data_IF_069637212308
#
_entry.id   IF_069637212308
#
_cell.length_a   1.000
_cell.length_b   1.000
_cell.length_c   1.000
_cell.angle_alpha   90.00
_cell.angle_beta   90.00
_cell.angle_gamma   90.00
#
_symmetry.space_group_name_H-M   'P 1'
#
loop_
_entity.id
_entity.type
_entity.pdbx_description
1 polymer ?
#
# COMPACT_ATOMS: atom_id res chain seq x y z
N UNK A 1 11.17 -15.34 -4.42
CA UNK A 1 10.72 -15.17 -5.18
C UNK A 1 8.80 -14.89 -5.11
N UNK A 2 8.40 -14.15 -6.31
CA UNK A 2 6.81 -13.67 -5.93
C UNK A 2 6.06 -15.44 -5.92
N UNK A 3 6.52 -16.05 -7.13
CA UNK A 3 5.95 -17.30 -7.32
C UNK A 3 6.17 -18.35 -6.19
N UNK A 4 6.88 -18.19 -5.61
CA UNK A 4 7.64 -19.20 -4.42
C UNK A 4 6.47 -18.74 -3.46
N UNK A 5 6.23 -17.69 -2.83
CA UNK A 5 5.52 -16.90 -1.57
C UNK A 5 4.25 -17.21 -2.17
N UNK A 6 3.77 -17.19 -3.44
CA UNK A 6 2.48 -17.73 -4.19
C UNK A 6 1.93 -19.15 -3.85
N UNK A 7 2.91 -20.12 -4.17
CA UNK A 7 2.74 -21.63 -3.27
C UNK A 7 2.59 -21.76 -2.29
N UNK A 8 3.46 -21.16 -1.28
CA UNK A 8 3.63 -21.11 0.01
C UNK A 8 1.97 -21.07 0.47
N UNK A 9 2.03 -19.90 0.13
CA UNK A 9 0.09 -18.82 0.41
C UNK A 9 -0.37 -20.56 0.28
N UNK A 10 -1.13 -20.77 -1.26
CA UNK A 10 -1.65 -21.90 -1.39
C UNK A 10 -1.52 -22.83 -0.79
N UNK A 11 -0.47 -23.38 0.18
CA UNK A 11 -0.12 -25.28 0.48
C UNK A 11 -0.80 -24.76 2.18
N UNK A 12 -1.00 -23.30 2.37
CA UNK A 12 -1.38 -23.25 3.71
C UNK A 12 -2.72 -23.37 3.77
N UNK A 13 -2.89 -23.76 5.12
CA UNK A 13 -4.78 -23.64 5.81
C UNK A 13 -4.84 -22.66 5.99
N UNK A 14 -6.51 -22.74 6.23
CA UNK A 14 -6.69 -21.45 7.19
C UNK A 14 -5.86 -20.70 8.30
N UNK A 15 -6.07 -21.33 9.11
CA UNK A 15 -5.67 -21.02 10.69
C UNK A 15 -3.60 -20.99 10.45
N UNK A 16 -3.34 -21.40 9.56
CA UNK A 16 -1.70 -21.25 9.35
C UNK A 16 -1.89 -19.48 8.61
N UNK A 17 -2.44 -19.51 7.56
CA UNK A 17 -2.85 -18.27 7.39
C UNK A 17 -3.18 -17.16 8.44
N UNK A 18 -4.28 -17.41 8.94
CA UNK A 18 -4.94 -16.73 10.02
C UNK A 18 -3.63 -15.91 11.20
N UNK A 19 -2.29 -17.10 11.57
CA UNK A 19 -1.66 -17.00 12.55
C UNK A 19 -0.67 -16.24 12.33
N UNK A 20 -0.36 -15.86 10.69
CA UNK A 20 0.94 -15.28 10.30
C UNK A 20 0.68 -14.02 10.43
N UNK A 21 1.90 -13.60 11.12
CA UNK A 21 2.22 -11.86 11.81
C UNK A 21 1.47 -10.66 10.49
N UNK A 22 1.54 -10.75 9.41
CA UNK A 22 1.28 -10.11 8.34
C UNK A 22 0.34 -9.89 7.58
N UNK A 23 -0.45 -11.23 7.99
CA UNK A 23 -1.91 -11.60 7.17
C UNK A 23 -3.14 -11.50 8.40
N UNK A 24 -2.77 -11.91 9.64
CA UNK A 24 -3.94 -12.03 10.51
C UNK A 24 -5.70 -12.83 10.04
N UNK A 25 -6.36 -13.13 10.79
CA UNK A 25 -7.29 -13.29 10.81
C UNK A 25 -8.60 -12.88 9.36
N UNK A 26 -8.78 -11.24 9.59
CA UNK A 26 -9.71 -11.41 8.25
C UNK A 26 -9.16 -11.09 7.04
N UNK A 27 -8.00 -11.63 7.10
CA UNK A 27 -7.09 -11.36 5.58
C UNK A 27 -6.84 -12.78 5.19
N UNK A 28 -7.12 -13.51 5.82
CA UNK A 28 -6.76 -15.52 5.90
C UNK A 28 -7.10 -15.48 4.48
N UNK A 29 -8.72 -15.52 4.23
CA UNK A 29 -9.39 -15.86 3.00
C UNK A 29 -8.95 -15.06 1.54
N UNK A 30 -9.11 -13.97 1.96
CA UNK A 30 -8.78 -12.93 1.16
C UNK A 30 -7.88 -12.51 0.16
N UNK A 31 -6.69 -13.00 1.08
CA UNK A 31 -5.07 -13.62 0.13
C UNK A 31 -5.15 -14.43 -0.54
N UNK A 32 -5.79 -15.66 -0.74
CA UNK A 32 -6.47 -16.26 -1.92
C UNK A 32 -6.84 -15.59 -2.97
N UNK A 33 -7.65 -15.13 -2.81
CA UNK A 33 -8.30 -14.26 -3.78
C UNK A 33 -7.08 -13.24 -4.68
N UNK A 34 -6.34 -12.58 -3.60
CA UNK A 34 -5.30 -11.60 -3.83
C UNK A 34 -4.11 -12.47 -4.99
N UNK A 35 -4.05 -13.53 -4.49
CA UNK A 35 -2.57 -14.79 -5.23
C UNK A 35 -3.45 -14.37 -6.75
N UNK A 36 -4.75 -14.87 -6.74
CA UNK A 36 -5.27 -15.29 -8.04
C UNK A 36 -5.56 -14.32 -9.02
N UNK A 37 -5.27 -13.08 -8.33
CA UNK A 37 -5.63 -11.93 -9.29
C UNK A 37 -3.80 -11.41 -9.65
N UNK A 38 -3.55 -11.47 -8.87
CA UNK A 38 -2.04 -11.23 -8.86
C UNK A 38 -1.53 -12.30 -9.93
N UNK A 39 -1.58 -13.36 -10.16
CA UNK A 39 -1.20 -14.63 -11.20
C UNK A 39 -1.69 -14.34 -12.11
N UNK A 40 -3.02 -14.10 -12.53
CA UNK A 40 -3.91 -13.54 -13.67
C UNK A 40 -3.14 -12.43 -14.23
N UNK A 41 -2.96 -11.12 -13.85
CA UNK A 41 -2.26 -9.84 -14.45
C UNK A 41 -0.64 -10.53 -14.75
N UNK A 42 0.22 -11.22 -14.22
CA UNK A 42 1.14 -11.72 -14.27
C UNK A 42 1.27 -12.43 -15.62
N UNK A 43 0.64 -13.00 -16.00
CA UNK A 43 0.23 -14.02 -17.01
C UNK A 43 -0.69 -12.92 -18.12
N UNK A 44 -1.44 -12.18 -18.18
CA UNK A 44 -1.85 -10.80 -18.93
C UNK A 44 -0.41 -10.04 -19.40
N UNK A 45 0.23 -9.49 -18.73
CA UNK A 45 0.97 -8.39 -18.52
C UNK A 45 2.44 -9.16 -17.53
N UNK A 46 2.94 -9.88 -18.91
CA UNK A 46 4.84 -10.43 -18.07
C UNK A 46 6.03 -9.45 -18.04
N UNK A 47 6.29 -9.18 -16.82
CA UNK A 47 7.56 -8.14 -16.75
C UNK A 47 8.44 -9.31 -15.99
N UNK A 48 9.58 -8.38 -16.45
CA UNK A 48 11.11 -8.77 -15.88
C UNK A 48 11.02 -8.49 -14.18
N UNK A 49 10.80 -7.76 -14.06
CA UNK A 49 10.52 -6.88 -11.95
C UNK A 49 9.29 -6.71 -11.82
N UNK A 50 8.88 -6.87 -10.78
CA UNK A 50 8.05 -6.35 -10.10
C UNK A 50 8.73 -6.16 -9.09
N UNK A 51 8.04 -4.64 -8.15
CA UNK A 51 7.93 -4.50 -7.00
C UNK A 51 7.29 -3.70 -6.42
N UNK A 52 7.33 -3.54 -4.76
CA UNK A 52 6.29 -3.01 -3.84
C UNK A 52 6.03 -2.26 -3.46
N UNK A 53 5.37 -1.29 -3.44
CA UNK A 53 5.44 0.23 -3.38
C UNK A 53 5.22 0.55 -1.71
N UNK A 54 5.41 1.51 -1.44
CA UNK A 54 5.18 1.66 0.01
C UNK A 54 4.35 2.49 0.48
N UNK A 55 3.81 3.38 -0.82
CA UNK A 55 2.70 4.58 -1.02
C UNK A 55 1.98 4.14 -1.93
N UNK A 56 0.54 4.38 -1.53
CA UNK A 56 -0.44 3.86 -2.11
C UNK A 56 -1.40 5.01 -2.85
N UNK A 57 -2.75 4.77 -2.88
CA UNK A 57 -3.96 5.83 -3.65
C UNK A 57 -4.11 6.92 -2.15
N UNK A 58 -4.54 6.50 -1.04
CA UNK A 58 -3.98 7.49 -0.18
C UNK A 58 -3.18 8.44 -0.26
N UNK A 59 -1.86 8.33 -0.05
CA UNK A 59 -1.00 9.00 -0.44
C UNK A 59 -0.60 9.96 -1.55
N UNK A 60 -1.15 9.33 -3.04
CA UNK A 60 -1.33 10.09 -4.29
C UNK A 60 -2.46 10.91 -3.79
N UNK A 61 -3.62 11.00 -3.79
CA UNK A 61 -4.88 11.37 -3.48
C UNK A 61 -4.23 12.84 -2.41
N UNK A 62 -3.39 12.71 -1.08
CA UNK A 62 -3.23 13.57 -0.13
C UNK A 62 -2.00 14.76 -0.91
N UNK A 63 -0.96 13.74 -1.67
CA UNK A 63 0.19 14.79 -2.80
C UNK A 63 -0.70 15.30 -3.32
N UNK A 64 -2.23 14.82 -3.96
CA UNK A 64 -2.67 15.85 -4.88
C UNK A 64 -3.49 17.14 -4.79
N UNK A 65 -4.18 17.17 -2.73
CA UNK A 65 -4.47 18.21 -2.42
C UNK A 65 -3.17 18.86 -1.46
N UNK A 66 -2.48 18.56 -1.38
CA UNK A 66 -1.48 19.30 -1.03
C UNK A 66 -0.72 19.95 -1.97
N UNK A 67 -0.85 19.90 -3.08
CA UNK A 67 -0.47 20.54 -3.87
C UNK A 67 -1.42 21.42 -4.75
N UNK A 68 -2.96 21.66 -4.72
CA UNK A 68 -3.48 22.38 -4.79
C UNK A 68 -3.93 23.64 -3.49
N UNK A 69 -3.21 23.11 -2.48
CA UNK A 69 -3.15 23.85 -1.40
C UNK A 69 -1.46 25.02 -1.83
N UNK A 70 -0.90 24.29 -2.21
CA UNK A 70 0.47 25.31 -2.67
C UNK A 70 1.37 25.28 -1.26
N UNK A 71 0.97 23.52 -0.58
CA UNK A 71 1.79 23.18 0.06
C UNK A 71 2.97 23.74 0.26
N UNK A 72 3.65 23.03 -1.22
CA UNK A 72 5.29 22.58 -1.39
C UNK A 72 5.85 23.74 -1.43
N UNK A 73 4.92 24.90 -1.74
CA UNK A 73 5.70 26.41 -1.39
C UNK A 73 6.37 27.50 -0.40
N UNK A 74 7.45 27.91 -0.47
CA UNK A 74 7.72 28.80 0.65
C UNK A 74 6.84 29.22 1.40
N UNK A 75 6.82 29.58 2.73
CA UNK A 75 5.30 30.68 3.16
C UNK A 75 5.62 31.75 2.77
N UNK A 76 4.46 32.19 2.50
CA UNK A 76 4.52 33.74 2.22
C UNK A 76 5.16 34.63 3.47
N UNK A 77 6.42 35.34 3.11
CA UNK A 77 6.59 36.28 4.58
C UNK A 77 4.53 36.81 5.17
N UNK A 78 5.04 36.68 6.49
CA UNK A 78 3.60 37.28 7.36
C UNK A 78 2.69 36.07 7.47
N UNK A 79 2.72 34.84 7.36
CA UNK A 79 1.19 34.05 7.45
C UNK A 79 1.54 33.34 9.13
N UNK A 80 2.11 33.93 9.82
CA UNK A 80 2.86 33.15 11.40
C UNK A 80 1.65 34.02 12.16
N UNK A 81 0.89 33.36 12.80
CA UNK A 81 0.08 34.21 13.65
C UNK A 81 0.65 34.46 14.91
N UNK A 82 0.98 35.93 15.12
CA UNK A 82 1.85 36.24 16.25
C UNK A 82 1.09 35.65 17.31
N UNK A 83 1.49 34.85 18.22
CA UNK A 83 1.21 34.54 20.13
C UNK A 83 0.96 36.07 20.38
N UNK A 84 0.15 36.18 21.07
CA UNK A 84 -0.49 37.62 21.83
C UNK A 84 0.24 36.48 23.13
N UNK A 85 1.18 37.55 23.34
CA UNK A 85 1.52 37.34 24.31
C UNK A 85 0.51 37.61 25.88
N UNK A 86 -0.10 37.24 26.63
CA UNK A 86 -1.03 37.05 27.64
C UNK A 86 0.46 37.25 29.04
#
# INVERSE_FOLDING_TARGET
>A
DVDTVLQQLIAMDYDQRARSPCIGQERADLVMAGCAILEAIRRTWPCQTLRVADRGLREGALTQLMSADNAWLPPKKGRWPRKKQR
#
